data_IF_055694857670
#
_entry.id   IF_055694857670
#
_cell.length_a   1.000
_cell.length_b   1.000
_cell.length_c   1.000
_cell.angle_alpha   90.00
_cell.angle_beta   90.00
_cell.angle_gamma   90.00
#
_symmetry.space_group_name_H-M   'P 1'
#
loop_
_entity.id
_entity.type
_entity.pdbx_description
1 polymer ?
#
# COMPACT_ATOMS: atom_id res chain seq x y z
N UNK A 1 1.07 1.04 -11.02
CA UNK A 1 -0.08 1.04 -10.19
C UNK A 1 0.36 -0.44 -8.77
N UNK A 2 -0.05 0.28 -7.71
CA UNK A 2 0.53 -0.58 -6.53
C UNK A 2 -1.05 -0.12 -6.27
N UNK A 3 -2.15 -1.38 -5.82
CA UNK A 3 -3.25 -1.02 -4.83
C UNK A 3 -2.24 -1.84 -3.55
N UNK A 4 -3.24 -0.62 -2.31
CA UNK A 4 -2.66 -0.99 -0.92
C UNK A 4 -3.93 -1.01 -0.65
N UNK A 5 -4.08 -2.13 0.33
CA UNK A 5 -5.35 -2.46 1.37
C UNK A 5 -4.72 -2.03 2.64
N UNK A 6 -5.35 -1.32 3.46
CA UNK A 6 -4.85 -1.24 4.99
C UNK A 6 -6.20 -1.73 5.70
N UNK A 7 -6.20 -3.23 6.59
CA UNK A 7 -6.94 -3.29 7.23
C UNK A 7 -6.80 -2.96 8.68
N UNK A 8 -7.74 -2.05 9.38
CA UNK A 8 -7.47 -1.75 10.55
C UNK A 8 -9.08 -1.90 11.84
N UNK A 9 -9.20 -1.45 12.72
CA UNK A 9 -10.00 -1.96 13.82
C UNK A 9 -10.65 -0.25 13.71
N UNK A 10 -11.77 -0.07 13.72
CA UNK A 10 -12.19 1.53 13.84
C UNK A 10 -12.19 2.28 14.55
N UNK A 11 -11.15 1.95 15.64
CA UNK A 11 -10.78 2.93 16.66
C UNK A 11 -9.05 3.63 16.13
N UNK A 12 -8.85 2.96 15.09
CA UNK A 12 -7.39 3.83 14.24
C UNK A 12 -7.98 3.88 13.07
N UNK A 13 -7.06 5.06 12.60
CA UNK A 13 -7.54 6.01 11.79
C UNK A 13 -8.21 6.70 11.86
N UNK A 14 -9.07 7.38 12.70
CA UNK A 14 -9.99 7.79 13.32
C UNK A 14 -10.57 8.99 12.02
N UNK A 15 -9.08 9.57 12.42
CA UNK A 15 -9.20 11.18 11.77
C UNK A 15 -9.12 11.01 10.39
N UNK A 16 -9.44 11.81 9.66
CA UNK A 16 -8.72 12.28 7.71
C UNK A 16 -7.53 12.90 7.81
N UNK A 17 -7.12 13.27 8.76
CA UNK A 17 -5.35 13.79 8.51
C UNK A 17 -4.73 12.95 8.40
N UNK A 18 -4.93 11.71 9.47
CA UNK A 18 -4.03 10.49 9.27
C UNK A 18 -3.89 9.68 8.43
N UNK A 19 -5.11 9.44 7.78
CA UNK A 19 -5.22 9.06 6.64
C UNK A 19 -4.40 9.64 5.31
N UNK A 20 -5.11 10.50 4.91
CA UNK A 20 -4.27 11.65 4.28
C UNK A 20 -2.54 11.46 4.63
N UNK A 21 -2.40 11.89 5.57
CA UNK A 21 -0.70 11.68 5.75
C UNK A 21 0.08 10.45 5.22
N UNK A 22 -0.73 9.24 5.73
CA UNK A 22 -0.08 7.84 4.98
C UNK A 22 -0.24 7.96 4.05
N UNK A 23 -1.18 8.15 3.19
CA UNK A 23 -2.03 7.79 2.00
C UNK A 23 -0.90 8.54 1.25
N UNK A 24 -0.11 9.89 1.49
CA UNK A 24 0.63 10.54 0.58
C UNK A 24 2.41 10.41 0.95
N UNK A 25 2.49 9.67 2.07
CA UNK A 25 3.65 8.97 2.74
C UNK A 25 4.06 7.89 1.35
N UNK A 26 2.88 7.10 1.58
CA UNK A 26 2.73 5.92 0.65
C UNK A 26 3.45 6.17 -1.00
N UNK A 27 2.35 7.37 -1.74
CA UNK A 27 2.20 7.78 -2.51
C UNK A 27 3.44 8.13 -3.22
N UNK A 28 4.20 9.18 -2.33
CA UNK A 28 5.70 9.39 -2.59
C UNK A 28 6.72 8.25 -2.35
N UNK A 29 6.37 7.21 -2.09
CA UNK A 29 7.43 6.07 -2.58
C UNK A 29 7.21 5.57 -3.40
N UNK A 30 6.19 5.98 -4.51
CA UNK A 30 6.04 5.50 -5.85
C UNK A 30 6.36 6.72 -6.89
N UNK A 31 6.12 7.98 -6.66
CA UNK A 31 6.61 8.83 -7.75
C UNK A 31 8.04 9.44 -7.57
N UNK A 32 8.90 9.18 -6.20
CA UNK A 32 10.67 9.37 -6.36
C UNK A 32 10.76 7.98 -7.67
N UNK A 33 10.19 7.03 -8.02
CA UNK A 33 10.49 6.61 -9.51
C UNK A 33 9.44 6.45 -10.41
N UNK A 34 9.58 7.92 -11.21
CA UNK A 34 8.42 8.89 -11.55
C UNK A 34 7.13 8.15 -12.29
N UNK A 35 6.46 7.49 -11.15
CA UNK A 35 5.23 6.83 -11.55
C UNK A 35 4.43 7.75 -11.72
N UNK A 36 2.84 7.98 -12.43
CA UNK A 36 2.10 8.74 -12.27
C UNK A 36 1.67 8.15 -10.64
N UNK A 37 1.16 9.68 -9.94
CA UNK A 37 0.53 9.69 -8.85
C UNK A 37 -0.86 9.08 -8.70
N UNK A 38 -1.48 9.02 -9.69
CA UNK A 38 -3.04 8.62 -9.85
C UNK A 38 -2.45 6.99 -9.97
N UNK A 39 -1.84 6.28 -9.81
CA UNK A 39 -1.71 5.15 -9.92
C UNK A 39 -2.03 4.73 -8.83
N UNK A 40 -1.23 5.15 -7.53
CA UNK A 40 -1.23 4.18 -6.08
C UNK A 40 -2.81 4.78 -5.38
N UNK A 41 -3.12 3.64 -5.58
CA UNK A 41 -4.82 3.28 -4.41
C UNK A 41 -4.66 2.66 -3.60
N UNK A 42 -5.26 3.57 -2.84
CA UNK A 42 -5.04 2.97 -1.02
C UNK A 42 -6.18 3.13 -0.63
N UNK A 43 -6.94 1.74 -0.01
CA UNK A 43 -7.72 1.91 0.48
C UNK A 43 -7.86 1.17 2.06
N UNK A 44 -8.35 2.44 2.73
CA UNK A 44 -8.32 1.69 4.26
C UNK A 44 -9.66 0.76 4.30
N UNK A 45 -9.62 0.34 4.98
CA UNK A 45 -10.88 -1.00 5.37
C UNK A 45 -11.28 -1.04 6.90
N UNK A 46 -11.96 -0.41 7.42
CA UNK A 46 -12.38 -0.70 8.74
C UNK A 46 -12.73 -2.05 8.83
N UNK A 47 -12.69 -2.88 10.09
CA UNK A 47 -12.94 -4.03 9.97
C UNK A 47 -13.36 -4.33 11.60
N UNK A 48 -14.30 -4.64 11.84
CA UNK A 48 -14.78 -5.09 13.45
C UNK A 48 -13.61 -6.23 14.07
N UNK A 49 -13.68 -5.78 15.23
CA UNK A 49 -12.92 -6.45 16.30
C UNK A 49 -13.16 -7.88 16.17
N UNK A 50 -14.17 -8.23 16.62
CA UNK A 50 -14.95 -9.75 16.21
C UNK A 50 -14.65 -10.69 15.12
N UNK A 51 -14.14 -9.69 14.31
CA UNK A 51 -13.99 -10.17 12.96
C UNK A 51 -12.54 -10.37 12.30
N UNK A 52 -11.53 -9.94 13.36
CA UNK A 52 -10.31 -9.88 12.87
C UNK A 52 -9.11 -10.47 13.70
N UNK A 53 -9.14 -11.46 13.98
CA UNK A 53 -7.72 -12.71 14.97
C UNK A 53 -6.81 -12.80 14.20
N UNK A 54 -5.95 -12.46 15.71
CA UNK A 54 -4.30 -12.56 15.39
C UNK A 54 -4.23 -13.91 16.54
N UNK A 55 -3.56 -14.88 15.75
CA UNK A 55 -3.11 -16.06 17.38
C UNK A 55 -4.62 -16.53 17.62
N UNK A 56 -5.66 -16.18 16.93
CA UNK A 56 -7.28 -16.31 17.39
C UNK A 56 -7.89 -16.09 18.71
N UNK A 57 -7.11 -14.43 18.76
CA UNK A 57 -7.42 -13.31 19.52
C UNK A 57 -7.98 -11.90 18.80
N UNK A 58 -8.82 -11.73 18.89
CA UNK A 58 -9.20 -10.17 18.23
C UNK A 58 -8.07 -9.16 18.71
N UNK A 59 -8.07 -8.32 18.16
CA UNK A 59 -7.33 -7.03 18.10
C UNK A 59 -7.77 -5.77 17.84
N UNK A 60 -7.98 -4.41 19.06
CA UNK A 60 -7.82 -4.58 20.07
C UNK A 60 -8.57 -5.50 21.40
N UNK A 61 -8.35 -6.18 22.05
CA UNK A 61 -8.99 -6.84 22.84
C UNK A 61 -8.24 -6.67 24.29
N UNK A 62 -9.11 -7.09 25.84
CA UNK A 62 -8.63 -6.56 26.77
C UNK A 62 -7.55 -8.20 26.72
N UNK A 63 -6.36 -7.46 27.66
CA UNK A 63 -5.15 -9.00 27.73
C UNK A 63 -5.30 -9.47 29.16
N UNK A 64 -5.78 -10.75 28.39
CA UNK A 64 -6.10 -11.57 29.88
C UNK A 64 -4.56 -13.10 29.88
N UNK A 65 -4.74 -13.99 31.16
CA UNK A 65 -3.49 -14.50 30.70
C UNK A 65 -3.82 -16.15 30.24
N UNK A 66 -4.99 -15.66 29.61
CA UNK A 66 -4.88 -16.76 28.52
C UNK A 66 -4.31 -16.39 27.10
N UNK A 67 -4.55 -14.97 27.18
CA UNK A 67 -3.58 -14.47 25.86
C UNK A 67 -1.58 -15.05 25.65
N UNK A 68 -1.71 -14.94 26.56
CA UNK A 68 0.33 -15.81 26.88
C UNK A 68 0.63 -17.10 26.52
N UNK A 69 1.21 -16.82 25.41
CA UNK A 69 2.37 -15.91 25.53
C UNK A 69 2.32 -14.71 24.64
N UNK A 70 1.58 -14.58 23.55
CA UNK A 70 0.86 -13.70 22.49
C UNK A 70 1.45 -12.37 23.29
N UNK A 71 1.31 -10.85 22.34
CA UNK A 71 1.69 -9.85 22.58
C UNK A 71 0.96 -9.35 23.00
N UNK A 72 0.59 -7.85 23.83
CA UNK A 72 -0.39 -7.12 24.24
C UNK A 72 -1.76 -7.49 23.09
N UNK A 73 -2.75 -7.71 23.89
CA UNK A 73 -3.88 -7.64 22.99
C UNK A 73 -4.63 -6.58 23.02
N UNK A 74 -4.53 -5.73 23.63
CA UNK A 74 -5.22 -4.08 23.76
C UNK A 74 -4.50 -3.45 22.68
N UNK A 75 -3.61 -3.69 22.12
CA UNK A 75 -2.77 -3.09 20.77
C UNK A 75 -3.44 -3.42 19.33
N UNK A 76 -4.37 -2.07 18.92
CA UNK A 76 -4.58 -2.62 18.03
C UNK A 76 -3.50 -3.19 16.49
N UNK A 77 -4.01 -3.76 15.64
CA UNK A 77 -3.08 -4.62 15.08
C UNK A 77 -3.60 -4.03 13.16
N UNK A 78 -2.80 -3.26 12.60
CA UNK A 78 -2.82 -2.94 11.29
C UNK A 78 -2.67 -4.27 10.59
N UNK A 79 -3.13 -4.63 9.03
CA UNK A 79 -2.66 -5.64 8.16
C UNK A 79 -2.77 -5.18 7.15
N UNK A 80 -1.40 -4.88 5.97
CA UNK A 80 -1.48 -4.58 5.11
C UNK A 80 -0.91 -5.13 3.71
N UNK A 81 -1.86 -5.48 2.92
CA UNK A 81 -1.46 -6.12 1.51
C UNK A 81 -1.30 -5.30 0.19
N UNK A 82 -0.21 -5.43 -0.09
CA UNK A 82 0.12 -4.53 -1.18
C UNK A 82 0.29 -5.55 -2.60
N UNK A 83 -0.59 -4.68 -3.83
CA UNK A 83 -0.26 -5.27 -5.20
C UNK A 83 0.73 -4.53 -6.48
N UNK A 84 1.94 -4.26 -6.08
CA UNK A 84 2.51 -4.34 -7.48
C UNK A 84 2.13 -4.63 -8.67
N UNK A 85 1.97 -3.86 -9.85
CA UNK A 85 1.52 -4.16 -10.79
C UNK A 85 2.37 -3.31 -12.02
N UNK A 86 2.68 -2.22 -11.82
CA UNK A 86 3.46 -1.43 -12.66
C UNK A 86 4.96 -1.70 -13.00
N UNK A 87 5.17 -2.23 -12.04
CA UNK A 87 6.97 -2.66 -12.13
C UNK A 87 6.76 -3.81 -11.08
N UNK A 88 7.90 -4.62 -11.46
CA UNK A 88 8.20 -5.70 -10.65
C UNK A 88 9.82 -5.26 -9.51
N UNK A 89 10.17 -6.24 -9.07
CA UNK A 89 11.23 -6.14 -7.99
C UNK A 89 12.57 -7.32 -8.45
N UNK A 90 13.39 -6.86 -9.73
CA UNK A 90 14.10 -7.81 -10.36
C UNK A 90 15.35 -8.41 -9.48
N UNK A 91 15.34 -7.61 -8.13
CA UNK A 91 16.67 -8.87 -7.39
C UNK A 91 16.22 -8.20 -5.57
N UNK A 92 16.95 -9.23 -5.33
CA UNK A 92 16.98 -8.75 -3.46
C UNK A 92 17.71 -7.40 -3.18
N UNK A 93 18.31 -6.44 -3.89
CA UNK A 93 18.67 -5.02 -3.56
C UNK A 93 17.39 -4.52 -3.62
N UNK A 94 16.77 -4.00 -5.09
CA UNK A 94 15.77 -3.58 -5.34
C UNK A 94 14.62 -3.61 -4.45
N UNK A 95 14.48 -5.08 -3.72
CA UNK A 95 13.59 -5.18 -2.76
C UNK A 95 13.81 -4.84 -1.33
N UNK A 96 15.12 -4.97 -1.09
CA UNK A 96 15.06 -4.86 0.28
C UNK A 96 15.11 -2.95 0.53
N UNK A 97 15.69 -2.41 -0.92
CA UNK A 97 15.24 -0.54 -0.94
C UNK A 97 13.90 -0.28 -0.38
N UNK A 98 12.83 -1.18 -1.60
CA UNK A 98 11.86 -0.88 -1.54
C UNK A 98 10.75 -1.28 -0.10
N UNK A 99 11.57 -2.13 0.40
CA UNK A 99 10.64 -2.54 1.60
C UNK A 99 11.36 -1.50 2.88
N UNK A 100 12.54 -0.93 3.00
CA UNK A 100 12.56 -0.48 3.26
C UNK A 100 12.34 1.28 3.17
N UNK A 101 11.46 1.60 2.40
CA UNK A 101 10.94 2.37 2.08
C UNK A 101 9.32 2.40 2.53
N UNK A 102 9.11 1.50 2.52
CA UNK A 102 7.30 0.64 3.25
C UNK A 102 7.95 1.14 4.49
N UNK A 103 8.61 0.82 5.16
CA UNK A 103 9.25 0.73 6.79
C UNK A 103 8.92 2.40 6.99
N UNK A 104 9.89 3.26 6.22
CA UNK A 104 9.96 4.52 6.65
C UNK A 104 8.59 5.06 6.46
N UNK A 105 7.35 5.25 5.57
CA UNK A 105 6.52 5.21 5.03
C UNK A 105 5.59 5.04 5.94
N UNK A 106 5.35 3.96 6.84
CA UNK A 106 4.87 3.61 7.53
C UNK A 106 4.75 3.65 9.28
N UNK A 107 6.11 4.03 9.29
CA UNK A 107 6.28 4.46 11.44
C UNK A 107 5.90 5.38 11.56
N UNK A 108 5.52 6.73 11.06
CA UNK A 108 5.47 7.79 11.76
C UNK A 108 3.41 7.92 12.16
N UNK A 109 3.18 6.63 11.61
CA UNK A 109 1.73 6.46 10.99
C UNK A 109 1.30 5.30 11.85
N UNK A 110 2.15 4.50 12.53
CA UNK A 110 1.46 2.79 12.14
C UNK A 110 2.65 2.11 13.67
N UNK A 111 3.65 2.06 13.03
CA UNK A 111 4.66 2.33 14.51
C UNK A 111 4.85 3.30 15.48
N UNK A 112 5.25 4.39 15.34
CA UNK A 112 5.35 5.12 16.33
C UNK A 112 3.65 5.51 17.18
N UNK A 113 3.17 5.24 16.62
CA UNK A 113 1.29 5.30 17.00
C UNK A 113 1.10 4.20 18.01
N UNK A 114 2.36 3.13 18.30
CA UNK A 114 1.58 1.73 19.23
C UNK A 114 1.47 0.24 18.91
N UNK A 115 0.68 0.51 17.29
CA UNK A 115 0.45 -0.45 16.72
C UNK A 115 1.13 -1.73 16.41
N UNK A 116 0.48 -2.82 16.80
CA UNK A 116 1.15 -4.03 15.82
C UNK A 116 0.70 -4.40 14.90
N UNK A 117 1.40 -4.40 13.84
CA UNK A 117 1.38 -4.34 12.28
C UNK A 117 2.22 -5.72 10.94
N UNK A 118 1.40 -6.24 10.45
CA UNK A 118 2.12 -7.34 9.60
C UNK A 118 1.98 -6.55 7.62
N UNK A 119 2.95 -6.60 6.89
CA UNK A 119 2.29 -6.10 5.51
C UNK A 119 3.39 -7.71 4.65
N UNK A 120 2.46 -7.35 3.71
CA UNK A 120 2.83 -8.34 2.45
C UNK A 120 2.58 -7.87 1.03
N UNK A 121 4.22 -8.06 -0.06
CA UNK A 121 3.93 -7.66 -1.21
C UNK A 121 4.02 -8.50 -1.77
N UNK A 122 2.77 -8.64 -3.43
CA UNK A 122 2.70 -9.93 -4.40
C UNK A 122 2.61 -8.76 -5.44
N UNK A 123 3.37 -9.51 -6.48
CA UNK A 123 3.33 -8.67 -8.00
C UNK A 123 2.42 -9.42 -8.69
N UNK A 124 1.71 -9.12 -9.48
CA UNK A 124 0.79 -9.35 -10.50
C UNK A 124 1.12 -8.81 -11.65
N UNK A 125 -0.02 -9.71 -12.78
CA UNK A 125 0.70 -9.69 -14.58
C UNK A 125 -0.17 -8.24 -14.84
N UNK A 126 1.30 -7.39 -15.72
CA UNK A 126 1.05 -6.41 -16.03
C UNK A 126 -0.07 -6.60 -17.12
N UNK A 127 -0.05 -7.33 -18.18
CA UNK A 127 -0.92 -7.55 -19.10
C UNK A 127 -2.25 -7.83 -19.23
N UNK A 128 -3.07 -8.12 -17.78
CA UNK A 128 -3.96 -7.87 -17.30
C UNK A 128 -4.36 -6.62 -17.04
N UNK A 129 -3.56 -6.00 -17.04
CA UNK A 129 -3.85 -4.21 -16.73
C UNK A 129 -4.47 -3.48 -17.18
N UNK A 130 -5.35 -2.66 -16.92
CA UNK A 130 -6.28 -1.29 -17.49
C UNK A 130 -6.57 -0.03 -16.70
N UNK A 131 -6.44 1.23 -17.13
CA UNK A 131 -6.45 2.21 -16.31
C UNK A 131 -7.88 2.88 -17.07
N UNK A 132 -9.26 3.41 -16.79
CA UNK A 132 -9.80 3.81 -17.88
C UNK A 132 -10.35 3.46 -19.35
N UNK A 133 -9.83 1.75 -19.41
CA UNK A 133 -10.01 1.06 -20.58
C UNK A 133 -8.49 0.97 -21.39
N UNK A 134 -7.90 1.89 -20.76
CA UNK A 134 -6.52 1.89 -21.49
C UNK A 134 -5.33 0.92 -20.86
N UNK A 135 -4.63 0.41 -22.03
CA UNK A 135 -3.63 -0.40 -21.22
C UNK A 135 -2.32 0.86 -21.06
N UNK A 136 -1.87 0.70 -19.81
CA UNK A 136 -0.71 1.42 -19.51
C UNK A 136 0.67 1.39 -20.09
N UNK A 137 1.34 3.04 -20.38
CA UNK A 137 2.37 2.48 -20.89
C UNK A 137 3.18 1.98 -20.27
N UNK A 138 4.60 1.63 -21.47
CA UNK A 138 5.99 0.79 -20.47
C UNK A 138 6.53 1.88 -20.08
N UNK A 139 7.33 1.37 -19.53
CA UNK A 139 8.31 2.20 -18.47
C UNK A 139 9.05 2.88 -18.90
N UNK A 140 9.46 4.60 -18.99
CA UNK A 140 10.21 5.08 -19.58
C UNK A 140 10.29 5.99 -20.84
N UNK A 141 8.85 5.68 -20.77
CA UNK A 141 8.35 5.87 -22.38
C UNK A 141 7.63 7.54 -22.35
N UNK A 142 7.92 8.13 -23.82
CA UNK A 142 6.79 9.18 -23.76
C UNK A 142 5.63 9.23 -23.29
N UNK A 143 4.87 8.67 -23.54
CA UNK A 143 3.54 8.12 -22.99
C UNK A 143 3.46 7.93 -21.86
N UNK A 144 4.47 7.50 -21.07
CA UNK A 144 4.36 7.49 -19.45
C UNK A 144 4.93 8.98 -19.42
N UNK A 145 5.53 9.57 -19.43
CA UNK A 145 6.06 10.63 -19.09
C UNK A 145 4.73 12.05 -19.00
N UNK A 146 3.98 11.49 -20.27
CA UNK A 146 3.20 12.72 -20.36
C UNK A 146 2.08 12.32 -19.59
N UNK A 147 1.93 10.95 -18.94
CA UNK A 147 0.85 10.40 -18.04
C UNK A 147 1.32 10.92 -16.66
N UNK A 148 2.30 11.06 -16.08
CA UNK A 148 3.30 11.38 -15.47
C UNK A 148 2.80 13.30 -15.21
N UNK A 149 2.53 13.63 -15.80
CA UNK A 149 2.93 15.72 -16.12
C UNK A 149 1.39 15.64 -15.84
N UNK A 150 0.67 15.49 -16.77
CA UNK A 150 -0.96 15.52 -16.44
C UNK A 150 -1.31 14.81 -15.15
N UNK A 151 -0.70 13.57 -15.04
CA UNK A 151 -1.07 13.00 -13.59
C UNK A 151 -2.85 12.40 -13.83
N UNK A 152 -3.35 12.00 -14.87
CA UNK A 152 -3.92 11.24 -15.72
C UNK A 152 -3.72 10.48 -16.88
N UNK A 153 -4.90 9.28 -17.05
CA UNK A 153 -4.58 8.54 -18.07
C UNK A 153 -5.21 8.99 -19.46
N UNK A 154 -4.65 9.10 -20.38
CA UNK A 154 -5.31 9.99 -21.19
C UNK A 154 -4.66 9.14 -22.73
N UNK A 155 -5.08 8.93 -24.09
CA UNK A 155 -5.19 8.04 -24.90
C UNK A 155 -4.01 8.84 -25.71
N UNK A 156 -2.90 7.42 -25.61
CA UNK A 156 -1.34 7.82 -26.64
C UNK A 156 -1.14 6.79 -28.07
N UNK A 157 -0.75 7.09 -28.96
CA UNK A 157 -0.13 6.53 -29.89
C UNK A 157 0.41 4.80 -29.76
N UNK A 158 0.53 3.84 -29.41
CA UNK A 158 1.15 2.51 -29.14
C UNK A 158 2.30 2.74 -29.15
N UNK A 159 2.83 3.20 -30.27
CA UNK A 159 4.60 3.41 -30.35
C UNK A 159 5.31 3.88 -29.28
N UNK A 160 4.76 5.73 -29.04
CA UNK A 160 4.95 6.09 -28.02
C UNK A 160 4.70 5.50 -26.36
N UNK A 161 3.55 4.18 -26.49
CA UNK A 161 4.26 3.49 -24.76
C UNK A 161 4.71 2.48 -25.07
N UNK A 162 5.22 1.99 -26.09
CA UNK A 162 5.70 0.99 -26.63
C UNK A 162 4.62 -0.39 -25.91
N UNK A 163 3.67 -0.69 -27.17
CA UNK A 163 3.35 -1.44 -27.26
C UNK A 163 2.51 -1.99 -28.21
#
# INVERSE_FOLDING_TARGET
MPLWNIYHPPTTFTNTESKRGLAQAITDIYTASPLPAFYVNIIFQPIETESFYIGAIPRPSEHVAANEPGPDSARPFIRITVQNIARTLPNEESRDRFLNKIDHALKPYIEDMGYDWEYSVYETRRDLWKVNGLVPPMPKTDAEVEWVRVNKAVPFEREKGGL
#
